data_IF_805407876482
#
_entry.id   IF_805407876482
#
_cell.length_a   1.000
_cell.length_b   1.000
_cell.length_c   1.000
_cell.angle_alpha   90.00
_cell.angle_beta   90.00
_cell.angle_gamma   90.00
#
_symmetry.space_group_name_H-M   'P 1'
#
loop_
_entity.id
_entity.type
_entity.pdbx_description
1 polymer ?
#
# COMPACT_ATOMS: atom_id res chain seq x y z
N UNK A 1 21.84 17.53 2.95
CA UNK A 1 20.77 16.58 1.47
C UNK A 1 19.74 16.47 2.42
N UNK A 2 18.43 16.79 1.75
CA UNK A 2 16.82 17.17 2.05
C UNK A 2 17.09 15.17 2.40
N UNK A 3 16.99 14.54 3.66
CA UNK A 3 16.48 13.52 4.14
C UNK A 3 14.79 13.35 3.62
N UNK A 4 14.23 12.64 2.56
CA UNK A 4 13.21 12.24 2.34
C UNK A 4 12.76 10.92 2.60
N UNK A 5 11.66 10.53 3.65
CA UNK A 5 10.95 9.28 4.31
C UNK A 5 10.04 9.21 3.03
N UNK A 6 10.22 7.81 2.89
CA UNK A 6 8.43 7.56 1.98
C UNK A 6 8.33 6.63 2.99
N UNK A 7 6.89 6.48 3.69
CA UNK A 7 6.09 5.44 4.21
C UNK A 7 5.21 4.71 3.14
N UNK A 8 5.01 3.43 2.88
CA UNK A 8 3.62 3.07 2.87
C UNK A 8 2.95 3.07 3.85
N UNK A 9 1.85 2.45 3.42
CA UNK A 9 0.19 2.95 4.32
C UNK A 9 -0.43 2.15 4.72
N UNK A 10 -0.67 0.84 3.75
CA UNK A 10 -1.39 -0.48 4.55
C UNK A 10 -0.37 -1.50 5.02
N UNK A 11 -0.97 -1.76 6.61
CA UNK A 11 0.32 -2.10 7.46
C UNK A 11 0.93 -1.70 7.68
N UNK A 12 1.71 -1.04 7.62
CA UNK A 12 2.86 -0.05 8.00
C UNK A 12 2.74 1.19 8.80
N UNK A 13 1.67 1.94 8.29
CA UNK A 13 1.22 3.05 8.89
C UNK A 13 -0.67 2.93 9.46
N UNK A 14 -1.34 2.08 8.74
CA UNK A 14 -2.70 1.77 9.18
C UNK A 14 -2.99 0.36 9.29
N UNK A 15 -3.05 0.00 10.43
CA UNK A 15 -3.15 -0.95 11.26
C UNK A 15 -4.49 -2.10 10.26
N UNK A 16 -4.17 -2.65 9.32
CA UNK A 16 -5.07 -3.76 8.90
C UNK A 16 -5.88 -4.75 9.16
N UNK A 17 -5.30 -5.07 10.27
CA UNK A 17 -6.25 -6.37 11.14
C UNK A 17 -7.51 -5.90 12.36
N UNK A 18 -7.51 -4.06 11.63
CA UNK A 18 -9.16 -3.74 11.97
C UNK A 18 -10.39 -4.13 11.38
N UNK A 19 -9.84 -5.43 10.21
CA UNK A 19 -10.57 -5.57 9.63
C UNK A 19 -11.09 -6.98 9.92
N UNK A 20 -10.46 -8.26 10.93
CA UNK A 20 -10.44 -8.77 11.15
C UNK A 20 -12.16 -9.26 11.83
N UNK A 21 -13.02 -8.48 12.99
CA UNK A 21 -14.21 -9.01 12.72
C UNK A 21 -14.77 -8.93 11.51
N UNK A 22 -14.69 -8.03 10.48
CA UNK A 22 -15.59 -8.31 9.64
C UNK A 22 -15.64 -9.61 8.53
N UNK A 23 -14.14 -10.15 8.58
CA UNK A 23 -13.92 -11.27 8.20
C UNK A 23 -14.06 -12.53 9.03
N UNK A 24 -14.31 -12.05 10.10
CA UNK A 24 -14.95 -13.61 11.32
C UNK A 24 -16.47 -13.41 10.87
N UNK A 25 -17.41 -12.37 10.79
CA UNK A 25 -18.50 -12.20 10.10
C UNK A 25 -18.40 -13.08 8.54
N UNK A 26 -17.69 -12.99 7.55
CA UNK A 26 -18.46 -12.98 6.49
C UNK A 26 -17.86 -14.43 5.82
N UNK A 27 -16.76 -15.29 6.97
CA UNK A 27 -15.97 -16.50 6.74
C UNK A 27 -16.04 -17.37 7.55
N UNK A 28 -16.67 -16.86 9.11
CA UNK A 28 -16.20 -17.54 10.13
C UNK A 28 -15.10 -17.88 10.68
N UNK A 29 -13.70 -16.98 10.14
CA UNK A 29 -12.33 -17.40 9.99
C UNK A 29 -11.88 -15.67 10.21
N UNK A 30 -10.91 -15.55 11.15
CA UNK A 30 -10.57 -14.17 11.06
C UNK A 30 -9.33 -14.14 10.61
N UNK A 31 -8.54 -15.50 10.50
CA UNK A 31 -7.25 -15.82 9.80
C UNK A 31 -6.89 -15.69 8.06
N UNK A 32 -8.72 -15.25 7.88
CA UNK A 32 -9.00 -15.23 6.02
C UNK A 32 -8.37 -13.64 5.88
N UNK A 33 -8.16 -12.85 6.70
CA UNK A 33 -7.59 -11.37 6.02
C UNK A 33 -6.38 -11.81 5.32
N UNK A 34 -5.52 -12.22 6.32
CA UNK A 34 -4.59 -12.49 5.41
C UNK A 34 -3.88 -13.34 4.23
N UNK A 35 -5.11 -14.61 4.23
CA UNK A 35 -5.00 -15.11 3.02
C UNK A 35 -5.36 -13.85 2.10
N UNK A 36 -6.57 -13.25 2.18
CA UNK A 36 -7.20 -12.44 0.99
C UNK A 36 -5.80 -10.83 0.50
N UNK A 37 -5.67 -10.53 1.81
CA UNK A 37 -4.83 -9.69 1.66
C UNK A 37 -3.33 -10.25 0.88
N UNK A 38 -2.67 -11.19 0.98
CA UNK A 38 -1.72 -11.71 0.40
C UNK A 38 -2.06 -12.04 -1.03
N UNK A 39 -3.30 -12.98 -1.28
CA UNK A 39 -3.33 -12.52 -2.69
C UNK A 39 -3.72 -11.43 -2.99
N UNK A 40 -4.29 -10.14 -3.26
CA UNK A 40 -4.47 -8.85 -3.39
C UNK A 40 -2.96 -8.40 -3.76
N UNK A 41 -2.21 -8.79 -2.54
CA UNK A 41 -0.71 -8.09 -3.22
C UNK A 41 -0.14 -8.82 -4.28
N UNK A 42 0.27 -10.40 -4.29
CA UNK A 42 -0.21 -10.83 -5.37
C UNK A 42 -0.39 -10.81 -7.14
N UNK A 43 -1.89 -10.42 -6.60
CA UNK A 43 -2.53 -10.14 -7.75
C UNK A 43 -2.18 -8.57 -8.34
N UNK A 44 -1.63 -7.79 -7.86
CA UNK A 44 -1.35 -6.55 -8.20
C UNK A 44 0.45 -6.58 -8.22
N UNK A 45 0.93 -7.53 -8.13
CA UNK A 45 2.27 -7.63 -8.29
C UNK A 45 2.45 -8.70 -10.00
N UNK A 46 1.82 -9.29 -10.54
CA UNK A 46 1.21 -9.92 -11.47
C UNK A 46 0.41 -9.11 -12.26
N UNK A 47 -0.53 -8.07 -12.04
CA UNK A 47 -0.89 -6.93 -12.66
C UNK A 47 0.32 -6.36 -13.34
N UNK A 48 0.73 -5.99 -12.76
CA UNK A 48 2.41 -5.10 -13.07
C UNK A 48 3.07 -5.82 -14.21
N UNK A 49 3.22 -6.96 -13.94
CA UNK A 49 3.78 -7.75 -14.82
C UNK A 49 3.65 -8.17 -16.21
N UNK A 50 2.14 -8.49 -16.10
CA UNK A 50 1.73 -9.70 -17.26
C UNK A 50 0.48 -8.16 -17.89
N UNK A 51 0.17 -7.39 -17.12
CA UNK A 51 -1.38 -6.87 -17.99
C UNK A 51 -1.10 -5.67 -18.01
N UNK A 52 -2.98 -5.54 -18.03
CA UNK A 52 -3.57 -4.05 -18.09
C UNK A 52 -3.95 -3.83 -17.13
N UNK A 53 -3.30 -2.11 -16.45
CA UNK A 53 -3.44 -1.97 -14.95
C UNK A 53 -4.99 -2.23 -14.53
N UNK A 54 -5.34 -2.65 -13.41
CA UNK A 54 -6.48 -2.34 -12.89
C UNK A 54 -6.27 -1.82 -11.74
N UNK A 55 -7.29 -0.79 -10.79
CA UNK A 55 -7.17 0.03 -9.52
C UNK A 55 -7.01 -1.16 -8.38
N UNK A 56 -6.26 -0.43 -7.32
CA UNK A 56 -6.18 -1.80 -6.31
C UNK A 56 -7.91 -2.14 -5.44
N UNK A 57 -8.85 -1.10 -5.43
CA UNK A 57 -10.33 -1.75 -5.05
C UNK A 57 -10.32 -2.39 -5.76
N UNK A 58 -10.61 -2.49 -7.17
CA UNK A 58 -10.64 -3.90 -8.11
C UNK A 58 -9.71 -5.11 -8.17
N UNK A 59 -8.84 -5.11 -7.76
CA UNK A 59 -8.02 -6.62 -7.41
C UNK A 59 -8.24 -6.75 -5.96
N UNK A 60 -8.69 -6.01 -5.42
CA UNK A 60 -8.85 -6.10 -3.83
C UNK A 60 -10.27 -7.04 -3.67
N UNK A 61 -11.52 -6.45 -4.52
CA UNK A 61 -12.82 -7.11 -5.29
C UNK A 61 -12.90 -8.71 -5.56
N UNK A 62 -12.05 -9.08 -6.29
CA UNK A 62 -11.79 -9.63 -6.95
C UNK A 62 -10.98 -11.38 -5.89
N UNK A 63 -9.75 -10.62 -5.46
CA UNK A 63 -8.71 -11.02 -4.50
C UNK A 63 -10.18 -11.89 -3.32
N UNK A 64 -11.13 -10.49 -3.49
CA UNK A 64 -12.10 -11.34 -1.92
C UNK A 64 -13.02 -12.55 -2.49
N UNK A 65 -13.58 -12.09 -3.82
CA UNK A 65 -14.07 -13.26 -4.46
C UNK A 65 -13.84 -14.63 -4.79
N UNK A 66 -12.09 -14.59 -4.75
CA UNK A 66 -11.77 -16.08 -4.94
C UNK A 66 -11.18 -16.31 -3.90
N UNK A 67 -11.38 -15.76 -2.52
CA UNK A 67 -10.74 -16.24 -1.24
C UNK A 67 -11.97 -16.78 -0.98
N UNK A 68 -13.12 -16.23 -1.50
CA UNK A 68 -15.09 -16.69 -1.15
C UNK A 68 -15.06 -18.04 -1.43
N UNK A 69 -14.51 -18.30 -3.22
CA UNK A 69 -14.71 -19.47 -3.79
C UNK A 69 -13.49 -20.47 -3.43
N UNK A 70 -12.21 -20.35 -3.00
CA UNK A 70 -11.36 -21.02 -2.52
C UNK A 70 -11.88 -22.00 -1.39
N UNK A 71 -12.62 -21.41 -0.19
CA UNK A 71 -13.05 -21.76 1.01
C UNK A 71 -14.49 -21.89 1.28
N UNK A 72 -15.22 -21.99 -0.35
CA UNK A 72 -16.50 -22.92 -0.57
C UNK A 72 -17.61 -21.79 0.04
N UNK A 73 -17.34 -20.42 0.62
CA UNK A 73 -17.90 -19.07 1.18
C UNK A 73 -18.72 -18.26 -0.13
N UNK A 74 -20.51 -18.27 0.11
CA UNK A 74 -21.15 -18.06 -0.69
C UNK A 74 -21.02 -16.41 0.05
N UNK A 75 -20.04 -15.36 -0.54
CA UNK A 75 -19.81 -14.10 -0.14
C UNK A 75 -20.55 -13.17 -0.40
N UNK A 76 -22.06 -12.59 0.87
CA UNK A 76 -22.83 -11.42 0.16
C UNK A 76 -22.15 -10.39 -0.41
N UNK A 77 -22.46 -9.33 -1.26
CA UNK A 77 -22.24 -8.33 -1.78
C UNK A 77 -21.90 -7.08 -0.54
N UNK A 78 -23.06 -7.58 0.15
CA UNK A 78 -23.14 -6.16 1.61
C UNK A 78 -21.36 -6.44 2.06
N UNK A 79 -21.40 -7.87 2.49
CA UNK A 79 -20.02 -8.62 3.38
C UNK A 79 -18.99 -7.44 2.72
N UNK A 80 -19.08 -7.69 1.19
CA UNK A 80 -17.87 -7.40 0.67
C UNK A 80 -17.66 -5.83 0.41
N UNK A 81 -18.67 -5.52 0.34
CA UNK A 81 -18.73 -4.12 0.64
C UNK A 81 -17.72 -3.39 1.52
N UNK A 82 -18.62 -4.00 2.96
CA UNK A 82 -18.26 -3.19 4.15
C UNK A 82 -16.38 -3.77 4.27
N UNK A 83 -16.17 -4.55 3.92
CA UNK A 83 -14.65 -5.08 4.30
C UNK A 83 -14.00 -3.98 3.07
N UNK A 84 -14.08 -4.00 1.87
CA UNK A 84 -13.70 -2.44 1.07
C UNK A 84 -13.91 -1.21 1.69
N UNK A 85 -14.77 -1.03 2.39
CA UNK A 85 -14.99 0.18 2.66
C UNK A 85 -13.92 0.69 4.14
N UNK A 86 -14.23 -0.36 4.72
CA UNK A 86 -13.27 -0.61 6.21
C UNK A 86 -11.59 -0.10 5.67
N UNK A 87 -11.19 -0.32 4.31
CA UNK A 87 -10.12 -0.12 3.79
C UNK A 87 -9.67 0.96 4.17
N UNK A 88 -10.94 2.39 3.93
CA UNK A 88 -10.78 4.02 3.75
C UNK A 88 -10.98 4.07 5.19
N UNK A 89 -11.22 3.49 6.53
CA UNK A 89 -11.26 3.96 7.33
C UNK A 89 -10.37 2.98 8.45
N UNK A 90 -9.40 2.25 8.55
CA UNK A 90 -8.21 1.83 9.38
C UNK A 90 -7.47 2.74 10.23
N UNK A 91 -7.53 2.21 11.89
CA UNK A 91 -6.91 3.80 12.51
C UNK A 91 -5.50 3.03 12.15
N UNK A 92 -4.34 3.70 12.73
CA UNK A 92 -2.78 4.28 12.93
C UNK A 92 -2.75 2.99 13.78
N UNK A 93 -1.35 2.43 13.50
CA UNK A 93 -0.89 1.52 14.62
C UNK A 93 -0.64 2.87 16.16
N UNK A 94 -0.22 2.36 17.29
CA UNK A 94 -0.59 2.78 18.16
C UNK A 94 0.48 3.69 18.57
N UNK A 95 1.89 3.32 17.71
CA UNK A 95 3.33 4.12 17.89
C UNK A 95 3.47 5.06 16.85
N UNK A 96 2.42 5.41 15.28
CA UNK A 96 2.79 5.86 14.28
C UNK A 96 2.68 7.41 14.58
N UNK A 97 1.65 7.84 15.36
CA UNK A 97 1.52 9.13 15.83
C UNK A 97 3.01 10.30 16.73
N UNK A 98 3.29 9.39 17.51
CA UNK A 98 4.63 9.87 18.07
C UNK A 98 6.04 9.61 17.38
N UNK A 99 6.25 8.51 16.65
CA UNK A 99 7.65 8.20 15.41
C UNK A 99 7.23 9.37 14.53
N UNK A 100 5.95 9.34 13.53
CA UNK A 100 6.09 11.19 13.16
C UNK A 100 6.42 11.91 13.38
N UNK A 101 5.93 12.36 14.57
CA UNK A 101 6.11 13.74 15.38
C UNK A 101 7.59 13.78 15.65
N UNK A 102 8.54 12.64 15.84
CA UNK A 102 9.69 13.10 15.90
C UNK A 102 10.38 13.24 15.11
N UNK A 103 10.54 12.28 14.12
CA UNK A 103 10.78 12.34 12.95
C UNK A 103 11.01 13.68 12.30
N UNK A 104 9.54 14.94 11.78
CA UNK A 104 9.32 15.60 11.97
C UNK A 104 10.54 16.87 12.50
N UNK A 105 10.34 16.42 13.92
CA UNK A 105 10.91 17.38 14.49
C UNK A 105 12.57 16.99 14.68
N UNK A 106 13.31 15.94 14.00
CA UNK A 106 14.34 16.15 13.66
C UNK A 106 14.48 16.67 11.65
N UNK A 107 13.77 17.05 11.52
CA UNK A 107 14.13 17.98 10.28
C UNK A 107 13.58 16.64 8.77
N UNK A 108 13.03 15.95 9.30
CA UNK A 108 12.78 14.74 8.11
C UNK A 108 11.61 15.58 7.37
N UNK A 109 11.47 15.30 5.58
CA UNK A 109 10.66 15.46 4.85
C UNK A 109 10.04 14.01 4.81
N UNK A 110 8.58 14.15 5.29
CA UNK A 110 7.71 12.86 5.35
C UNK A 110 7.00 12.35 4.17
N UNK A 111 6.63 11.46 3.49
CA UNK A 111 5.45 11.23 2.54
C UNK A 111 4.85 10.07 2.22
N UNK A 112 4.39 9.58 2.06
CA UNK A 112 3.36 8.31 1.72
C UNK A 112 3.48 7.92 0.21
N UNK A 113 3.81 6.50 -0.43
CA UNK A 113 3.42 5.98 -1.49
C UNK A 113 3.10 4.52 -1.32
N UNK A 114 1.93 4.66 -1.69
CA UNK A 114 0.58 3.26 -1.15
C UNK A 114 0.16 2.52 -3.21
N UNK A 115 0.04 1.81 -2.97
CA UNK A 115 -0.60 1.24 -4.27
C UNK A 115 -2.29 0.95 -4.09
N UNK A 116 -2.72 1.82 -3.37
CA UNK A 116 -4.33 2.51 -3.20
C UNK A 116 -4.48 3.35 -3.68
N UNK A 117 -5.42 3.96 -4.51
CA UNK A 117 -5.46 4.82 -5.42
C UNK A 117 -5.73 6.31 -4.54
N UNK A 118 -5.08 7.35 -5.50
CA UNK A 118 -4.75 9.06 -4.65
C UNK A 118 -6.14 9.51 -3.66
N UNK A 119 -7.83 9.27 -4.48
CA UNK A 119 -8.86 8.97 -3.15
C UNK A 119 -8.69 8.41 -2.30
N UNK A 120 -8.16 7.08 -2.50
CA UNK A 120 -8.72 6.38 -0.47
C UNK A 120 -7.50 6.95 -0.05
N UNK A 121 -5.91 6.90 -0.66
CA UNK A 121 -5.13 7.31 0.21
C UNK A 121 -4.98 8.83 0.81
N UNK A 122 -5.73 9.66 0.27
CA UNK A 122 -6.07 11.10 0.99
C UNK A 122 -7.43 10.93 1.72
N UNK A 123 -7.95 10.26 1.89
CA UNK A 123 -8.92 9.92 2.90
C UNK A 123 -8.33 8.93 4.32
N UNK A 124 -8.14 7.78 4.24
CA UNK A 124 -7.13 7.10 4.75
C UNK A 124 -6.18 8.28 5.57
N UNK A 125 -5.59 8.67 5.09
CA UNK A 125 -4.55 9.58 5.95
C UNK A 125 -5.37 10.67 6.61
N UNK A 126 -6.59 11.47 6.13
CA UNK A 126 -7.08 12.29 7.12
C UNK A 126 -7.94 11.96 7.87
N UNK A 127 -8.60 10.16 7.59
CA UNK A 127 -9.51 9.62 8.44
C UNK A 127 -8.55 9.30 10.05
N UNK A 128 -7.36 9.22 9.76
CA UNK A 128 -6.21 8.36 10.20
C UNK A 128 -5.81 9.63 11.39
N UNK A 129 -5.99 11.02 10.92
CA UNK A 129 -5.76 12.22 11.89
C UNK A 129 -3.93 12.17 11.21
N UNK A 130 -3.55 11.77 10.65
CA UNK A 130 -1.77 11.60 10.14
C UNK A 130 -1.95 12.74 9.10
N UNK A 131 -2.46 13.75 8.27
CA UNK A 131 -2.16 14.58 7.12
C UNK A 131 -1.64 15.63 7.43
N UNK A 132 -1.22 15.86 8.82
CA UNK A 132 -0.31 17.30 8.88
C UNK A 132 1.17 16.50 9.28
N UNK A 133 1.46 15.72 9.18
CA UNK A 133 2.76 14.93 8.99
C UNK A 133 2.95 14.92 7.57
N UNK A 134 2.46 14.63 6.93
CA UNK A 134 2.85 14.28 5.71
C UNK A 134 2.54 15.23 4.50
N UNK A 135 3.74 16.00 3.52
CA UNK A 135 4.24 16.57 2.90
C UNK A 135 2.93 16.42 1.71
N UNK A 136 3.31 15.01 1.03
CA UNK A 136 2.60 14.64 -0.34
C UNK A 136 1.68 13.06 -0.19
N UNK A 137 1.20 13.10 -0.33
CA UNK A 137 0.58 11.27 -0.50
C UNK A 137 0.05 11.25 -2.07
N UNK A 138 1.52 9.75 -2.16
CA UNK A 138 1.62 9.51 -3.05
C UNK A 138 0.76 8.35 -3.72
N UNK A 139 -0.08 8.12 -5.00
CA UNK A 139 -0.41 6.64 -5.44
C UNK A 139 -0.30 6.52 -6.49
N UNK A 140 0.20 5.24 -6.55
CA UNK A 140 0.69 3.89 -7.74
C UNK A 140 -0.24 4.48 -8.99
N UNK A 141 -1.20 5.01 -8.80
CA UNK A 141 -2.57 5.52 -10.16
C UNK A 141 -1.89 6.18 -10.87
N UNK A 142 -1.07 6.78 -10.91
CA UNK A 142 -0.36 7.78 -11.26
C UNK A 142 0.34 7.11 -12.48
N UNK A 143 1.72 6.72 -12.30
CA UNK A 143 1.98 5.39 -13.35
C UNK A 143 1.40 4.46 -13.63
N UNK A 144 0.32 3.57 -12.86
CA UNK A 144 -0.03 2.40 -13.70
C UNK A 144 0.59 0.88 -13.12
N UNK A 145 1.32 1.41 -11.89
CA UNK A 145 2.32 0.35 -12.03
C UNK A 145 2.16 0.31 -10.53
N UNK A 146 2.03 -1.27 -10.05
CA UNK A 146 2.05 -1.40 -8.42
C UNK A 146 3.53 -1.24 -7.97
N UNK A 147 4.47 -0.67 -6.67
CA UNK A 147 4.58 -1.43 -6.04
C UNK A 147 5.31 -2.94 -6.14
N UNK A 148 6.47 -3.61 -6.39
CA UNK A 148 7.76 -2.86 -6.21
C UNK A 148 7.84 -2.47 -7.66
N UNK A 149 7.38 -2.07 -8.42
CA UNK A 149 7.85 -1.66 -9.64
C UNK A 149 8.66 -0.16 -9.62
N UNK A 150 9.92 -0.25 -10.27
CA UNK A 150 10.95 1.03 -9.97
C UNK A 150 9.93 2.43 -10.32
N UNK A 151 8.98 2.34 -10.98
CA UNK A 151 8.18 3.41 -11.47
C UNK A 151 7.81 4.43 -10.30
N UNK A 152 6.71 3.68 -9.47
CA UNK A 152 6.18 4.30 -8.07
C UNK A 152 7.18 5.04 -7.37
N UNK A 153 8.52 5.03 -7.40
CA UNK A 153 9.75 5.40 -6.73
C UNK A 153 10.02 6.53 -7.22
N UNK A 154 10.47 6.31 -8.81
CA UNK A 154 11.05 7.09 -9.71
C UNK A 154 9.69 8.23 -9.87
N UNK A 155 8.58 8.59 -9.56
CA UNK A 155 7.44 9.35 -9.94
C UNK A 155 7.84 10.29 -8.10
N UNK A 156 7.88 9.70 -7.24
CA UNK A 156 7.99 9.99 -6.03
C UNK A 156 9.36 11.32 -6.12
N UNK A 157 10.51 10.43 -6.33
CA UNK A 157 12.27 10.92 -6.31
C UNK A 157 12.12 12.29 -7.49
N UNK A 158 11.12 12.50 -8.72
CA UNK A 158 10.94 13.44 -9.39
C UNK A 158 10.04 14.38 -8.77
N UNK A 159 9.12 14.50 -8.26
CA UNK A 159 8.02 15.07 -7.58
C UNK A 159 8.67 15.85 -6.47
N UNK A 160 9.51 15.54 -5.80
CA UNK A 160 10.18 15.65 -4.27
C UNK A 160 11.47 16.52 -5.00
N UNK A 161 11.92 16.61 -6.27
CA UNK A 161 12.91 17.27 -6.49
C UNK A 161 14.26 16.85 -6.14
N UNK A 162 14.33 14.99 -5.78
CA UNK A 162 15.71 14.38 -5.59
C UNK A 162 15.57 13.03 -6.27
N UNK A 163 17.28 12.32 -6.10
CA UNK A 163 17.65 11.27 -7.16
C UNK A 163 16.56 10.02 -6.45
N UNK A 164 16.60 9.23 -6.61
CA UNK A 164 15.97 8.31 -5.99
C UNK A 164 16.80 7.13 -5.04
N UNK A 165 17.81 7.60 -4.99
CA UNK A 165 18.98 7.02 -3.70
C UNK A 165 18.59 7.94 -2.52
N UNK A 166 18.02 9.12 -2.52
CA UNK A 166 17.87 10.56 -1.69
C UNK A 166 16.55 10.00 -0.68
N UNK A 167 15.51 8.89 -1.57
CA UNK A 167 14.51 8.95 -0.54
C UNK A 167 15.03 6.94 0.11
N UNK A 168 14.22 7.38 1.29
CA UNK A 168 14.48 6.13 2.27
C UNK A 168 12.99 5.47 2.56
N UNK A 169 12.40 4.45 1.97
CA UNK A 169 11.46 3.76 2.06
C UNK A 169 11.05 3.01 3.71
N UNK A 170 10.05 2.90 4.41
CA UNK A 170 9.94 2.50 5.95
C UNK A 170 8.57 1.49 5.44
N UNK A 171 8.51 0.46 5.15
CA UNK A 171 7.71 -0.58 5.47
C UNK A 171 7.42 -1.58 6.21
N UNK A 172 6.48 -2.31 6.03
CA UNK A 172 6.36 -3.30 6.57
C UNK A 172 6.41 -4.64 6.27
N UNK A 173 6.51 -4.71 4.92
CA UNK A 173 6.72 -5.51 3.67
C UNK A 173 8.07 -5.42 3.11
N UNK A 174 9.18 -6.79 3.43
CA UNK A 174 10.60 -6.47 2.65
C UNK A 174 10.95 -6.21 1.59
N UNK A 175 9.70 -6.87 1.09
CA UNK A 175 9.93 -6.80 -0.71
C UNK A 175 10.14 -4.64 -1.05
N UNK A 176 8.85 -4.18 -0.63
CA UNK A 176 9.21 -3.27 -0.73
C UNK A 176 10.38 -1.52 -0.31
N UNK A 177 10.85 -2.40 0.47
CA UNK A 177 12.11 -2.01 0.89
C UNK A 177 13.36 -1.89 0.17
N UNK A 178 13.25 -2.75 -0.52
CA UNK A 178 14.39 -2.84 -2.11
C UNK A 178 13.86 -2.40 -3.15
N UNK A 179 14.10 -1.29 -3.24
CA UNK A 179 13.42 -0.17 -4.23
C UNK A 179 15.01 0.27 -5.69
N UNK A 180 15.54 -0.93 -4.84
CA UNK A 180 17.27 -1.27 -6.35
C UNK A 180 16.87 -2.04 -7.00
N UNK A 181 16.41 -2.26 -8.15
CA UNK A 181 16.47 -3.00 -9.29
C UNK A 181 17.28 -1.82 -10.17
N UNK A 182 18.66 -1.73 -9.74
CA UNK A 182 19.44 -1.25 -11.03
C UNK A 182 18.90 -2.25 -12.21
N UNK A 183 18.65 -2.19 -13.41
CA UNK A 183 18.00 -2.81 -14.35
C UNK A 183 19.87 -4.12 -14.26
N UNK A 184 19.11 -5.51 -14.70
CA UNK A 184 20.03 -6.75 -14.71
C UNK A 184 21.00 -6.08 -15.69
N UNK A 185 22.31 -6.19 -16.03
CA UNK A 185 23.07 -5.68 -16.49
C UNK A 185 22.83 -6.37 -18.22
N UNK A 186 22.23 -5.62 -18.73
CA UNK A 186 21.72 -6.05 -20.23
C UNK A 186 23.49 -6.71 -20.85
N UNK A 187 23.73 -7.86 -20.71
CA UNK A 187 24.73 -8.39 -21.68
C UNK A 187 24.82 -8.01 -22.34
N UNK A 188 26.08 -6.90 -23.29
CA UNK A 188 26.47 -6.37 -24.43
C UNK A 188 27.29 -7.49 -24.97
N UNK A 189 25.72 -8.18 -26.36
CA UNK A 189 26.68 -8.71 -27.30
C UNK A 189 27.63 -8.50 -27.59
N UNK A 190 28.78 -8.87 -27.57
CA UNK A 190 29.97 -8.39 -28.43
C UNK A 190 30.04 -9.28 -29.87
#
# INVERSE_FOLDING_TARGET
MARIIVFDVNETLLNVRHLEPLFDEAFGDRATLREWFSLLLLHSEVATLAGPYFDFATLARAALQMTASSRGVVLSEHSAELILEGMASLPPHTEVTDALQSLRNGGLRLVTLTNSSQRVVDQQIRNAGLDRYFEHNFSVDTVRRFKPAPEPYRMVAAEMGVETCDLRMVAAHAWDIKPKAEPFPTRSSS
#
